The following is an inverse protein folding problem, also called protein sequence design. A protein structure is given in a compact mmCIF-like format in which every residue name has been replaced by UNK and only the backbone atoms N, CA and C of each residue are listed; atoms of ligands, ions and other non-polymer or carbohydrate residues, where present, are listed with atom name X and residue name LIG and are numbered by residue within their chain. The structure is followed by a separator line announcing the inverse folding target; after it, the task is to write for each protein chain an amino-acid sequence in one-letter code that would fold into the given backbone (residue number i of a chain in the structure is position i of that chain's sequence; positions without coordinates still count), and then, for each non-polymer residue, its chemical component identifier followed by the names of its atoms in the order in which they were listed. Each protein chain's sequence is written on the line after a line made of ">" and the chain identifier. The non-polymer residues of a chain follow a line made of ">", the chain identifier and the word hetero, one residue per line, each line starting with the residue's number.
data_IF_216136754467
#
_entry.id   IF_216136754467
#
_cell.length_a   1.000
_cell.length_b   1.000
_cell.length_c   1.000
_cell.angle_alpha   90.00
_cell.angle_beta   90.00
_cell.angle_gamma   90.00
#
_symmetry.space_group_name_H-M   'P 1'
#
loop_
_entity.id
_entity.type
_entity.pdbx_description
1 polymer ?
#
# COMPACT_ATOMS: atom_id res chain seq x y z
N UNK A 1 39.59 15.78 -44.22
CA UNK A 1 38.52 15.20 -43.49
C UNK A 1 38.41 15.25 -41.71
N UNK A 2 37.65 15.74 -41.36
CA UNK A 2 37.40 15.98 -39.69
C UNK A 2 35.85 15.16 -40.06
N UNK A 3 35.88 13.99 -39.41
CA UNK A 3 34.37 13.46 -38.96
C UNK A 3 33.77 13.91 -37.85
N UNK A 4 32.43 14.18 -38.01
CA UNK A 4 32.24 14.95 -36.55
C UNK A 4 30.81 14.04 -35.87
N UNK A 5 31.46 13.62 -34.58
CA UNK A 5 30.83 12.22 -34.04
C UNK A 5 29.85 12.84 -33.07
N UNK A 6 28.56 12.87 -33.50
CA UNK A 6 27.53 13.55 -32.86
C UNK A 6 27.26 12.29 -31.98
N UNK A 7 26.99 12.36 -30.53
CA UNK A 7 26.59 11.35 -29.89
C UNK A 7 25.27 12.00 -29.31
N UNK A 8 24.38 11.12 -29.94
CA UNK A 8 22.71 11.63 -29.31
C UNK A 8 22.73 10.56 -28.42
N UNK A 9 22.81 11.23 -27.49
CA UNK A 9 21.92 10.33 -25.51
C UNK A 9 20.62 10.49 -26.07
N UNK A 10 19.80 9.09 -26.28
CA UNK A 10 18.65 8.85 -26.47
C UNK A 10 18.30 8.30 -24.90
N UNK A 11 17.85 9.53 -24.00
CA UNK A 11 17.53 8.95 -23.00
C UNK A 11 16.12 8.76 -22.89
N UNK A 12 15.65 7.24 -23.60
CA UNK A 12 14.65 6.31 -23.29
C UNK A 12 13.95 6.37 -21.85
N UNK A 13 13.29 7.54 -21.27
CA UNK A 13 12.66 7.53 -19.81
C UNK A 13 11.57 6.00 -20.37
N UNK A 14 12.14 5.19 -19.75
CA UNK A 14 10.72 4.54 -20.06
C UNK A 14 9.88 5.00 -18.89
N UNK A 15 8.46 4.96 -19.06
CA UNK A 15 7.86 5.30 -18.15
C UNK A 15 7.47 3.72 -17.55
N UNK A 16 7.97 3.51 -16.22
CA UNK A 16 7.75 2.41 -15.60
C UNK A 16 6.53 1.71 -15.79
N UNK A 17 6.53 0.59 -16.25
CA UNK A 17 5.15 -0.12 -15.94
C UNK A 17 4.85 -0.82 -14.81
N UNK A 18 3.35 -0.09 -14.53
CA UNK A 18 2.67 -0.66 -13.37
C UNK A 18 3.04 -2.45 -13.26
N UNK A 19 3.40 -2.88 -11.84
CA UNK A 19 3.61 -3.52 -11.80
C UNK A 19 3.73 -4.27 -10.22
N UNK A 20 2.99 -5.65 -9.99
CA UNK A 20 2.95 -6.21 -8.19
C UNK A 20 3.50 -7.61 -8.21
N UNK A 21 4.44 -7.80 -7.61
CA UNK A 21 5.56 -9.02 -7.61
C UNK A 21 5.20 -9.54 -5.94
N UNK A 22 4.49 -10.69 -5.75
CA UNK A 22 4.20 -11.51 -6.73
C UNK A 22 2.87 -11.34 -7.61
N UNK A 23 2.64 -11.46 -8.74
CA UNK A 23 1.46 -11.05 -9.61
C UNK A 23 0.42 -11.63 -9.35
N UNK A 24 -0.39 -10.39 -9.30
CA UNK A 24 -2.11 -10.58 -8.99
C UNK A 24 -2.78 -10.94 -9.63
N UNK A 25 -4.12 -11.96 -10.09
CA UNK A 25 -4.96 -12.17 -11.03
C UNK A 25 -6.24 -11.86 -9.90
N UNK A 26 -6.83 -10.97 -10.98
CA UNK A 26 -8.86 -10.77 -10.40
C UNK A 26 -9.06 -11.92 -10.49
N UNK A 27 -10.31 -12.60 -9.37
CA UNK A 27 -11.08 -13.53 -9.94
C UNK A 27 -12.24 -13.53 -11.03
N UNK A 28 -12.46 -14.36 -11.81
CA UNK A 28 -12.75 -14.44 -13.22
C UNK A 28 -14.49 -14.65 -12.71
N UNK A 29 -15.36 -14.24 -12.08
CA UNK A 29 -16.39 -14.84 -11.52
C UNK A 29 -17.33 -13.61 -11.56
N UNK A 30 -16.84 -12.48 -11.65
CA UNK A 30 -18.12 -10.89 -11.25
C UNK A 30 -17.23 -10.04 -12.39
N UNK A 31 -17.91 -9.32 -13.31
CA UNK A 31 -17.27 -8.29 -14.06
C UNK A 31 -18.19 -6.86 -13.20
N UNK A 32 -17.17 -6.27 -12.10
CA UNK A 32 -17.21 -5.17 -11.54
C UNK A 32 -17.55 -4.22 -12.49
N UNK A 33 -17.93 -2.76 -12.32
CA UNK A 33 -17.45 -1.69 -12.71
C UNK A 33 -16.65 -1.15 -12.79
N UNK A 34 -15.43 -0.72 -13.51
CA UNK A 34 -14.36 0.34 -13.35
C UNK A 34 -14.69 1.80 -13.16
N UNK A 35 -14.24 2.59 -12.17
CA UNK A 35 -14.32 3.70 -12.34
C UNK A 35 -12.68 4.07 -11.35
N UNK A 36 -12.53 5.47 -12.42
CA UNK A 36 -11.35 6.14 -11.67
C UNK A 36 -11.67 7.45 -10.83
N UNK A 37 -11.27 7.22 -9.62
CA UNK A 37 -11.32 7.82 -8.25
C UNK A 37 -9.88 9.33 -8.12
N UNK A 38 -10.31 10.02 -7.88
CA UNK A 38 -9.26 11.15 -7.45
C UNK A 38 -9.17 11.22 -5.71
N UNK A 39 -7.83 11.26 -4.89
CA UNK A 39 -7.91 12.08 -3.44
C UNK A 39 -6.89 13.45 -4.27
N UNK A 40 -7.39 14.60 -3.28
CA UNK A 40 -6.65 15.39 -3.51
C UNK A 40 -7.09 15.93 -1.63
N UNK A 41 -6.26 17.04 -1.39
CA UNK A 41 -6.25 17.95 0.52
C UNK A 41 -7.79 18.17 0.66
N UNK A 42 -8.87 18.03 -0.16
CA UNK A 42 -10.08 18.35 0.23
C UNK A 42 -11.06 17.63 -0.51
N UNK A 43 -10.85 16.07 -0.51
CA UNK A 43 -11.69 14.72 -0.22
C UNK A 43 -12.38 14.59 0.52
N UNK A 44 -13.68 14.96 0.51
CA UNK A 44 -14.92 14.86 1.41
C UNK A 44 -15.00 13.43 1.92
N UNK A 45 -14.28 14.10 3.18
CA UNK A 45 -14.29 12.82 4.45
C UNK A 45 -13.35 12.25 4.50
N UNK A 46 -12.54 12.08 3.40
CA UNK A 46 -11.02 12.04 4.04
C UNK A 46 -10.33 12.55 5.30
N UNK A 47 -9.73 11.81 6.16
CA UNK A 47 -8.51 12.62 6.83
C UNK A 47 -7.52 12.26 6.47
N UNK A 48 -7.40 13.02 5.19
CA UNK A 48 -5.62 12.86 4.93
C UNK A 48 -4.94 13.54 6.35
N UNK A 49 -4.50 12.81 7.17
CA UNK A 49 -3.45 13.43 8.39
C UNK A 49 -1.98 13.55 7.42
N UNK A 50 -1.90 14.30 7.02
CA UNK A 50 -0.60 15.24 6.99
C UNK A 50 -0.12 15.84 7.98
N UNK A 51 0.70 14.26 8.50
CA UNK A 51 1.17 14.29 9.27
C UNK A 51 2.75 15.14 9.43
N UNK A 52 2.92 15.06 8.25
CA UNK A 52 4.95 15.58 7.87
C UNK A 52 5.02 16.46 6.71
N UNK A 53 3.95 16.94 5.92
CA UNK A 53 3.18 17.97 4.65
C UNK A 53 4.08 17.45 3.75
N UNK A 54 3.86 16.21 3.57
CA UNK A 54 3.57 15.50 2.11
C UNK A 54 2.46 16.16 1.69
N UNK A 55 2.16 15.80 0.16
CA UNK A 55 1.15 16.11 -0.55
C UNK A 55 0.88 14.94 -1.63
N UNK A 56 -0.60 14.81 -1.26
CA UNK A 56 -0.79 13.12 -2.01
C UNK A 56 -2.22 13.93 -3.06
N UNK A 57 -2.05 13.75 -4.28
CA UNK A 57 -3.10 14.27 -5.31
C UNK A 57 -2.26 12.58 -6.29
N UNK A 58 -4.03 12.34 -6.08
CA UNK A 58 -3.31 10.80 -6.68
C UNK A 58 -5.06 10.78 -7.46
N UNK A 59 -4.63 9.99 -8.59
CA UNK A 59 -5.86 9.14 -9.09
C UNK A 59 -6.00 7.57 -9.55
N UNK A 60 -6.42 7.04 -9.19
CA UNK A 60 -7.15 5.34 -9.11
C UNK A 60 -8.05 5.01 -9.81
N UNK A 61 -8.00 3.40 -10.14
CA UNK A 61 -8.54 2.70 -10.37
C UNK A 61 -9.69 1.95 -9.61
N UNK A 62 -10.93 2.18 -9.03
CA UNK A 62 -12.10 1.44 -8.06
C UNK A 62 -12.35 -0.31 -9.52
N UNK A 63 -11.73 -0.86 -9.04
CA UNK A 63 -12.24 -2.47 -10.00
C UNK A 63 -13.42 -2.97 -9.00
N UNK A 64 -13.90 -2.67 -7.86
CA UNK A 64 -15.14 -3.13 -7.00
C UNK A 64 -16.25 -2.57 -6.77
N UNK A 65 -16.10 -1.63 -6.19
CA UNK A 65 -17.02 -0.60 -6.06
C UNK A 65 -17.46 0.78 -7.21
N UNK A 66 -17.32 0.49 -8.35
CA UNK A 66 -16.96 1.68 -9.51
C UNK A 66 -18.57 1.97 -9.47
N UNK A 67 -19.72 1.52 -9.04
CA UNK A 67 -21.11 2.00 -9.27
C UNK A 67 -21.27 2.77 -7.80
N UNK A 68 -20.61 3.00 -7.23
CA UNK A 68 -21.19 4.00 -5.75
C UNK A 68 -20.06 5.69 -5.86
N UNK A 69 -21.64 6.57 -5.29
CA UNK A 69 -20.44 7.66 -5.31
C UNK A 69 -19.43 8.34 -5.04
N UNK A 70 -18.44 8.99 -4.76
CA UNK A 70 -17.34 9.28 -4.23
C UNK A 70 -17.87 9.35 -2.43
N UNK A 71 -18.69 10.33 -2.61
CA UNK A 71 -19.27 10.68 -1.48
C UNK A 71 -19.80 8.86 -0.42
N UNK A 72 -20.39 8.21 -0.80
CA UNK A 72 -20.57 6.50 -0.63
C UNK A 72 -19.47 5.79 -0.40
N UNK A 73 -18.39 6.10 -1.61
CA UNK A 73 -17.20 5.57 -1.19
C UNK A 73 -16.29 5.79 -0.10
N UNK A 74 -15.84 7.18 0.19
CA UNK A 74 -14.89 7.54 1.41
C UNK A 74 -15.26 6.86 2.51
N UNK A 75 -16.90 7.40 2.37
CA UNK A 75 -17.64 7.15 4.33
C UNK A 75 -17.67 5.68 4.56
N UNK A 76 -18.14 5.11 3.38
CA UNK A 76 -19.09 3.52 3.57
C UNK A 76 -18.39 2.28 3.16
N UNK A 77 -17.53 2.81 2.07
CA UNK A 77 -17.30 1.54 0.75
C UNK A 77 -15.76 2.16 0.53
N UNK A 78 -14.64 1.42 1.13
CA UNK A 78 -13.67 1.01 0.12
C UNK A 78 -12.60 0.42 0.34
N UNK A 79 -11.93 -0.77 -0.14
CA UNK A 79 -10.92 -1.49 -0.04
C UNK A 79 -10.09 -0.77 0.93
N UNK A 80 -9.46 0.03 0.47
CA UNK A 80 -8.53 1.09 1.70
C UNK A 80 -9.61 1.97 2.30
N UNK A 81 -9.80 1.65 3.92
CA UNK A 81 -10.73 2.92 4.26
C UNK A 81 -9.74 4.08 4.76
N UNK A 82 -8.90 3.89 5.02
CA UNK A 82 -8.19 5.17 5.98
C UNK A 82 -6.79 4.98 4.72
N UNK A 83 -6.52 6.66 4.21
CA UNK A 83 -5.40 7.18 3.56
C UNK A 83 -4.92 8.39 4.52
N UNK A 84 -3.30 8.15 4.48
CA UNK A 84 -2.21 9.22 4.83
C UNK A 84 -1.54 9.23 4.32
N UNK A 85 -0.90 11.12 3.64
CA UNK A 85 -0.09 11.26 2.79
C UNK A 85 1.46 11.75 3.66
N UNK A 86 2.42 11.16 3.11
CA UNK A 86 3.47 11.20 4.81
C UNK A 86 5.03 11.92 3.72
N UNK A 87 5.72 12.20 4.59
CA UNK A 87 6.71 12.37 3.27
C UNK A 87 7.59 10.79 3.14
N UNK A 88 8.29 10.82 2.03
CA UNK A 88 9.52 9.67 1.73
C UNK A 88 9.89 9.14 2.60
N UNK A 89 10.63 10.27 3.34
CA UNK A 89 11.37 9.57 4.52
C UNK A 89 10.91 9.23 5.80
N UNK A 90 9.79 9.19 6.29
CA UNK A 90 9.22 8.53 6.86
C UNK A 90 8.98 7.06 6.83
N UNK A 91 8.71 7.02 5.62
CA UNK A 91 8.17 5.52 4.80
C UNK A 91 9.74 5.08 4.68
N UNK A 92 10.87 5.58 4.43
CA UNK A 92 12.10 4.71 4.24
C UNK A 92 12.61 4.51 5.28
N UNK A 93 12.22 5.21 6.61
CA UNK A 93 12.86 5.38 7.72
C UNK A 93 11.97 3.83 8.95
N UNK A 94 10.80 4.29 8.94
CA UNK A 94 9.63 3.51 9.50
C UNK A 94 9.44 2.08 8.78
N UNK A 95 9.19 2.37 7.97
CA UNK A 95 9.02 0.91 7.23
C UNK A 95 7.20 0.18 7.63
N UNK A 96 7.02 -0.95 7.30
CA UNK A 96 5.62 -1.36 8.90
C UNK A 96 6.31 -1.80 9.63
N UNK A 97 6.03 -1.63 11.15
CA UNK A 97 5.87 -1.20 12.37
C UNK A 97 5.10 -1.86 12.99
N UNK A 98 4.63 -3.35 13.33
CA UNK A 98 3.84 -4.05 14.06
C UNK A 98 4.34 -3.75 15.52
N UNK A 99 5.16 -3.11 16.45
CA UNK A 99 5.68 -2.93 17.25
C UNK A 99 4.37 -2.72 18.24
N UNK A 100 4.23 -3.10 19.62
CA UNK A 100 3.12 -2.47 20.42
C UNK A 100 3.91 -2.36 21.82
N UNK A 101 3.38 -1.68 23.31
CA UNK A 101 3.83 -1.84 24.14
C UNK A 101 3.82 -3.09 24.95
N UNK A 102 3.91 -4.25 25.01
CA UNK A 102 3.84 -4.98 25.69
C UNK A 102 3.15 -4.74 27.48
N UNK A 103 2.94 -6.50 28.17
CA UNK A 103 2.40 -6.18 29.19
C UNK A 103 3.07 -5.56 30.34
N UNK A 104 4.48 -5.34 30.08
CA UNK A 104 6.13 -5.09 31.06
C UNK A 104 6.19 -4.10 30.35
N UNK A 105 6.18 -2.82 29.35
CA UNK A 105 6.14 -1.47 29.03
C UNK A 105 7.21 -1.68 27.92
N UNK A 106 7.59 -3.12 27.59
CA UNK A 106 9.13 -3.26 26.38
C UNK A 106 8.12 -3.35 25.16
N UNK A 107 8.46 -2.80 24.13
CA UNK A 107 8.69 -2.96 23.01
C UNK A 107 8.26 -4.13 22.07
N UNK A 108 7.51 -4.93 21.89
CA UNK A 108 7.41 -6.04 21.17
C UNK A 108 6.70 -5.87 20.07
N UNK A 109 7.17 -7.21 19.27
CA UNK A 109 6.43 -7.39 17.41
C UNK A 109 5.89 -8.84 17.60
N UNK A 110 4.70 -8.50 16.76
CA UNK A 110 3.86 -9.60 16.62
C UNK A 110 4.23 -10.53 15.03
N UNK A 111 4.90 -10.25 14.82
CA UNK A 111 5.38 -11.03 14.10
C UNK A 111 6.90 -11.41 13.47
N UNK A 112 7.81 -11.61 12.97
CA UNK A 112 8.76 -12.34 12.76
C UNK A 112 9.96 -11.94 12.01
N UNK A 113 8.75 -11.00 11.34
CA UNK A 113 9.64 -9.72 9.89
C UNK A 113 9.36 -8.71 10.12
N UNK A 114 9.73 -7.62 9.74
CA UNK A 114 9.32 -5.95 9.46
C UNK A 114 9.74 -5.62 7.92
N UNK A 115 9.14 -4.49 7.47
CA UNK A 115 9.62 -4.25 6.43
C UNK A 115 10.55 -3.15 6.61
N UNK A 116 11.37 -2.95 5.90
CA UNK A 116 12.72 -1.83 5.61
C UNK A 116 13.11 -1.97 4.37
N UNK A 117 13.40 -0.48 4.39
CA UNK A 117 14.15 -0.31 2.79
C UNK A 117 15.39 -0.08 2.82
N UNK A 118 16.00 -1.26 1.73
CA UNK A 118 17.06 -1.55 1.19
C UNK A 118 17.67 -0.29 0.30
N UNK A 119 18.76 0.20 0.89
CA UNK A 119 19.39 1.29 0.16
C UNK A 119 20.45 1.19 -0.98
N UNK A 120 20.87 0.18 -0.97
CA UNK A 120 22.25 -0.53 -1.83
C UNK A 120 21.21 -0.84 -3.00
N UNK A 121 19.76 -1.84 -2.35
CA UNK A 121 19.34 -2.55 -3.87
C UNK A 121 17.98 -1.81 -4.34
N UNK A 122 17.93 -0.29 -3.48
CA UNK A 122 16.85 0.79 -3.81
C UNK A 122 15.33 0.30 -3.96
N UNK A 123 15.41 -1.03 -2.87
CA UNK A 123 13.74 -1.64 -2.42
C UNK A 123 13.86 -1.82 -1.28
N UNK A 124 12.35 -2.71 -0.95
CA UNK A 124 11.89 -3.08 -0.09
C UNK A 124 12.06 -4.09 0.29
N UNK A 125 12.50 -4.83 1.25
CA UNK A 125 12.61 -5.99 1.41
C UNK A 125 12.59 -6.44 2.83
N UNK A 126 11.86 -7.92 3.42
CA UNK A 126 12.00 -8.31 4.86
C UNK A 126 12.89 -8.51 5.41
N UNK A 127 13.02 -8.30 6.61
CA UNK A 127 14.21 -8.33 7.64
C UNK A 127 13.42 -9.31 8.64
N UNK A 128 14.41 -10.14 9.20
CA UNK A 128 14.16 -10.38 11.01
C UNK A 128 13.71 -9.40 12.21
N UNK A 129 12.92 -8.87 12.65
CA UNK A 129 12.38 -8.96 13.79
C UNK A 129 13.31 -8.96 15.28
N UNK A 130 13.78 -8.09 15.38
CA UNK A 130 14.73 -8.60 16.87
C UNK A 130 13.52 -8.31 18.00
N UNK A 131 12.43 -7.43 17.90
CA UNK A 131 11.62 -7.27 18.69
C UNK A 131 10.41 -8.41 18.99
N UNK A 132 10.59 -9.25 17.94
CA UNK A 132 9.48 -10.85 18.06
C UNK A 132 9.55 -11.66 19.37
N UNK A 133 8.57 -11.72 19.94
CA UNK A 133 8.46 -12.33 21.11
C UNK A 133 7.75 -13.76 20.35
N UNK A 134 8.19 -14.76 20.32
CA UNK A 134 7.41 -15.73 20.22
C UNK A 134 6.65 -16.48 21.38
N UNK A 135 5.24 -16.91 21.09
CA UNK A 135 4.25 -17.66 21.58
C UNK A 135 4.22 -18.80 21.85
N UNK A 136 4.95 -19.31 22.96
CA UNK A 136 4.82 -20.80 22.70
C UNK A 136 3.33 -21.12 22.24
N UNK A 137 3.30 -22.64 21.76
CA UNK A 137 2.40 -23.35 21.16
C UNK A 137 1.85 -22.45 19.97
N UNK A 138 2.29 -21.79 19.35
CA UNK A 138 1.27 -20.57 18.03
C UNK A 138 2.87 -20.65 17.22
N UNK A 139 2.33 -21.06 15.56
CA UNK A 139 3.33 -20.74 14.91
C UNK A 139 3.32 -19.48 14.31
N UNK A 140 4.61 -18.67 14.24
CA UNK A 140 4.95 -17.30 13.52
C UNK A 140 3.89 -17.01 12.64
N UNK A 141 3.07 -15.73 12.65
CA UNK A 141 2.63 -15.27 11.38
C UNK A 141 3.52 -14.89 10.99
N UNK A 142 3.89 -15.06 8.78
CA UNK A 142 4.85 -14.44 8.86
C UNK A 142 4.28 -13.08 7.73
N UNK A 143 4.64 -11.86 7.17
CA UNK A 143 3.74 -11.36 6.80
C UNK A 143 3.70 -11.79 5.32
N UNK A 144 2.87 -11.54 4.39
CA UNK A 144 2.76 -11.39 3.16
C UNK A 144 2.89 -10.37 2.68
N UNK A 145 4.13 -10.00 2.22
CA UNK A 145 4.74 -8.89 1.29
C UNK A 145 4.68 -8.61 -0.09
N UNK A 146 4.71 -8.29 -0.45
CA UNK A 146 4.38 -7.37 -1.71
C UNK A 146 5.46 -6.05 -2.75
N UNK A 147 6.01 -6.47 -3.19
CA UNK A 147 7.00 -4.82 -4.30
C UNK A 147 5.72 -4.99 -5.11
N UNK A 148 5.22 -3.35 -5.37
CA UNK A 148 4.54 -2.63 -5.71
C UNK A 148 4.65 -1.62 -6.46
N UNK A 149 4.74 -1.53 -7.92
CA UNK A 149 5.39 -0.24 -8.60
C UNK A 149 3.71 0.76 -9.45
N UNK A 150 3.76 1.35 -9.50
CA UNK A 150 2.50 2.00 -10.40
C UNK A 150 3.08 3.12 -11.48
N UNK A 151 2.71 4.24 -12.14
CA UNK A 151 2.95 4.72 -13.32
C UNK A 151 4.37 5.52 -12.97
N UNK A 152 4.01 5.78 -12.08
CA UNK A 152 5.03 7.04 -11.06
C UNK A 152 5.44 6.38 -9.26
N UNK A 153 5.21 5.09 -9.31
CA UNK A 153 5.36 5.34 -7.78
C UNK A 153 6.05 4.20 -7.61
N UNK A 154 6.57 3.63 -6.37
CA UNK A 154 7.16 2.49 -6.10
C UNK A 154 6.99 2.09 -4.66
N UNK A 155 6.78 1.02 -4.27
CA UNK A 155 6.39 1.11 -2.53
C UNK A 155 5.98 -0.60 -2.37
N UNK A 156 5.33 -0.54 -1.23
CA UNK A 156 5.20 -2.41 -0.87
C UNK A 156 4.02 -2.33 -0.24
N UNK A 157 3.46 -3.14 -0.31
CA UNK A 157 2.27 -3.92 0.49
C UNK A 157 2.24 -4.82 1.28
N UNK A 158 2.17 -5.00 2.01
CA UNK A 158 1.66 -5.96 3.35
C UNK A 158 0.08 -6.35 3.63
N UNK A 159 -0.17 -7.87 3.24
CA UNK A 159 -1.72 -8.23 4.13
C UNK A 159 -1.09 -9.44 4.72
N UNK A 160 -2.29 -8.93 6.22
CA UNK A 160 -2.27 -10.05 6.72
C UNK A 160 -3.50 -10.57 7.55
N UNK A 161 -3.81 -12.01 7.69
CA UNK A 161 -4.42 -12.11 8.70
C UNK A 161 -3.92 -11.45 9.88
N UNK A 162 -5.20 -10.89 10.80
CA UNK A 162 -4.93 -10.37 12.36
C UNK A 162 -3.76 -9.14 12.21
N UNK A 163 -3.69 -8.06 11.37
CA UNK A 163 -3.91 -6.66 11.37
C UNK A 163 -4.06 -5.95 11.97
N UNK A 164 -3.26 -5.35 13.54
CA UNK A 164 -3.89 -4.19 13.84
C UNK A 164 -3.33 -2.53 13.85
N UNK A 165 -4.50 -2.13 13.61
CA UNK A 165 -4.84 -0.58 12.74
C UNK A 165 -4.90 -0.02 14.15
N UNK A 166 -3.61 0.40 14.91
CA UNK A 166 -4.08 1.24 15.93
C UNK A 166 -4.66 0.17 16.93
N UNK A 167 -5.70 0.74 17.47
CA UNK A 167 -6.20 0.12 18.76
C UNK A 167 -7.41 -0.97 18.20
N UNK A 168 -7.44 -1.42 16.74
CA UNK A 168 -8.91 -2.02 16.11
C UNK A 168 -8.01 -3.05 15.39
N UNK A 169 -9.22 -4.20 15.21
CA UNK A 169 -8.90 -4.98 14.17
C UNK A 169 -9.31 -5.90 13.41
N UNK A 170 -8.50 -6.12 11.92
CA UNK A 170 -8.98 -6.57 10.90
C UNK A 170 -8.65 -7.89 10.85
N UNK A 171 -9.54 -8.76 10.45
CA UNK A 171 -9.61 -10.33 9.88
C UNK A 171 -8.60 -10.36 8.96
N UNK A 172 -8.92 -9.70 8.18
CA UNK A 172 -7.84 -9.47 6.74
C UNK A 172 -7.35 -8.27 6.61
N UNK A 173 -5.98 -7.45 7.03
CA UNK A 173 -6.12 -6.03 7.06
C UNK A 173 -5.01 -6.47 5.93
N UNK A 174 -5.06 -5.28 4.97
CA UNK A 174 -3.99 -4.42 3.77
C UNK A 174 -3.53 -3.32 4.85
N UNK A 175 -2.22 -3.19 4.43
CA UNK A 175 -1.57 -1.80 5.37
C UNK A 175 -0.36 -1.89 3.87
N UNK A 176 0.07 -0.52 2.73
CA UNK A 176 0.28 -0.28 1.80
C UNK A 176 1.53 1.21 2.20
N UNK A 177 2.31 1.56 0.97
CA UNK A 177 2.78 2.81 1.06
C UNK A 177 3.64 2.60 -0.59
N UNK A 178 2.98 3.96 -1.02
CA UNK A 178 3.77 4.43 -1.98
C UNK A 178 4.89 5.75 -2.38
N UNK A 179 5.79 5.61 -2.61
CA UNK A 179 6.79 6.71 -2.56
C UNK A 179 6.44 7.26 -3.95
N UNK A 180 6.63 8.18 -4.23
CA UNK A 180 6.64 9.30 -5.44
C UNK A 180 7.32 11.05 -4.84
N UNK A 181 8.30 10.93 -5.80
CA UNK A 181 9.69 12.33 -5.13
C UNK A 181 9.58 12.28 -3.34
N UNK A 182 9.01 13.24 -3.20
CA UNK A 182 9.36 13.85 -1.98
C UNK A 182 8.14 13.63 -0.48
N UNK A 183 7.10 12.57 -1.55
CA UNK A 183 5.74 12.29 -0.96
C UNK A 183 5.74 10.69 -0.64
N UNK A 184 5.12 10.76 0.09
CA UNK A 184 4.69 9.02 -0.11
C UNK A 184 2.83 8.78 0.51
N UNK A 185 2.49 7.83 0.16
CA UNK A 185 0.78 8.00 -0.13
C UNK A 185 1.06 6.43 0.64
N UNK A 186 0.40 6.31 2.03
CA UNK A 186 0.24 5.33 2.42
C UNK A 186 -1.56 5.08 3.23
N UNK A 187 -1.82 3.58 3.24
CA UNK A 187 -2.79 3.71 3.61
C UNK A 187 -3.48 2.06 4.32
N UNK A 188 -5.14 1.74 4.52
CA UNK A 188 -4.93 0.93 5.54
C UNK A 188 -6.60 0.75 5.16
N UNK A 189 -6.74 -0.94 5.19
CA UNK A 189 -8.20 -1.47 5.36
C UNK A 189 -8.23 -2.83 5.46
N UNK A 190 -9.65 -3.53 5.48
CA UNK A 190 -10.65 -4.57 5.99
C UNK A 190 -10.63 -5.54 4.21
N UNK A 191 -9.74 -6.40 4.26
CA UNK A 191 -9.97 -6.96 2.88
C UNK A 191 -11.01 -8.05 2.64
N UNK A 192 -11.83 -7.90 4.11
CA UNK A 192 -13.10 -9.08 3.96
C UNK A 192 -14.44 -8.14 4.35
N UNK A 193 -15.03 -8.24 2.94
CA UNK A 193 -16.62 -7.88 2.41
C UNK A 193 -17.18 -8.75 2.49
N UNK A 194 -18.33 -8.73 2.70
CA UNK A 194 -19.58 -9.78 3.27
C UNK A 194 -20.60 -8.88 2.74
N UNK A 195 -21.62 -9.39 1.39
CA UNK A 195 -22.50 -9.02 0.27
C UNK A 195 -22.86 -10.52 0.51
N UNK A 196 -24.43 -10.27 0.38
CA UNK A 196 -25.83 -11.39 0.92
C UNK A 196 -25.24 -12.36 1.29
N UNK A 197 -24.70 -12.29 2.78
CA UNK A 197 -24.06 -13.28 3.78
C UNK A 197 -22.77 -13.97 3.03
N UNK A 198 -22.58 -13.84 2.03
CA UNK A 198 -21.20 -14.27 1.53
C UNK A 198 -19.99 -13.26 1.67
N UNK A 199 -19.07 -14.35 2.27
CA UNK A 199 -17.45 -13.58 2.45
C UNK A 199 -16.70 -12.96 1.06
N UNK A 200 -16.26 -12.63 0.66
CA UNK A 200 -15.62 -11.72 -0.36
C UNK A 200 -14.04 -11.56 0.02
N UNK A 201 -12.99 -12.04 -0.50
CA UNK A 201 -11.85 -11.75 -0.35
C UNK A 201 -11.79 -10.34 -1.39
N UNK A 202 -11.14 -9.25 -0.80
CA UNK A 202 -11.28 -8.25 -1.48
C UNK A 202 -9.24 -8.11 -1.93
N UNK A 203 -8.75 -8.59 -1.70
CA UNK A 203 -7.33 -8.43 -1.77
C UNK A 203 -7.04 -8.22 -2.68
N UNK A 204 -7.15 -9.39 -4.17
CA UNK A 204 -6.70 -8.82 -5.42
C UNK A 204 -7.45 -7.64 -5.88
N UNK A 205 -8.55 -7.19 -5.31
CA UNK A 205 -9.01 -6.08 -5.99
C UNK A 205 -8.52 -4.76 -5.51
N UNK A 206 -7.98 -4.97 -4.29
CA UNK A 206 -6.93 -3.87 -3.87
C UNK A 206 -5.43 -3.66 -3.91
N UNK A 207 -4.95 -4.55 -4.63
CA UNK A 207 -3.60 -4.80 -5.40
C UNK A 207 -3.68 -3.97 -6.49
N UNK A 208 -4.75 -4.43 -7.37
CA UNK A 208 -4.93 -4.15 -8.61
C UNK A 208 -5.21 -2.27 -8.26
N UNK A 209 -6.01 -1.88 -7.65
CA UNK A 209 -6.62 -0.40 -6.97
C UNK A 209 -4.65 0.56 -6.61
N UNK A 210 -4.26 -0.35 -6.01
CA UNK A 210 -2.79 0.14 -5.63
C UNK A 210 -2.01 0.16 -7.23
N UNK A 211 -1.96 -0.75 -7.82
CA UNK A 211 -1.03 -0.79 -9.01
C UNK A 211 -1.48 0.50 -9.77
N UNK A 212 -2.65 1.12 -9.92
CA UNK A 212 -3.48 2.02 -11.11
C UNK A 212 -3.01 3.12 -10.24
N UNK A 213 -2.39 3.28 -9.40
CA UNK A 213 -2.48 5.03 -8.88
C UNK A 213 -1.08 5.27 -9.36
N UNK A 214 -1.49 6.60 -9.56
CA UNK A 214 -0.74 7.71 -10.33
C UNK A 214 -0.54 8.92 -9.61
N UNK A 215 0.15 9.58 -9.09
CA UNK A 215 0.62 10.60 -8.68
C UNK A 215 0.16 11.70 -9.79
N UNK A 216 -0.38 12.82 -8.58
CA UNK A 216 -0.66 14.06 -10.42
C UNK A 216 -0.04 15.46 -9.83
N UNK A 217 1.28 15.47 -10.76
CA UNK A 217 2.08 16.78 -10.87
C UNK A 217 1.36 18.19 -10.75
#
# INVERSE_FOLDING_TARGET
>A
MKALYCYFLLFFSMPGLADITPAVTLPRNKSYSVITREISENTLGIQLLSISGGRCNIKFQDLFYGTVSDEVYFKKYSPISSWVCLTAGEVFEAGYDTVYSGNLGRDISHYPEKVVYDYEHQRWVLEKDELYEKIEGKEPISLNFHLISSKNAKGYAVFDNYIFIGNAYAKKGLYFCMVHDYSALCGWGDMIHEENGKKIDLTPYALKLIESISFID
#
